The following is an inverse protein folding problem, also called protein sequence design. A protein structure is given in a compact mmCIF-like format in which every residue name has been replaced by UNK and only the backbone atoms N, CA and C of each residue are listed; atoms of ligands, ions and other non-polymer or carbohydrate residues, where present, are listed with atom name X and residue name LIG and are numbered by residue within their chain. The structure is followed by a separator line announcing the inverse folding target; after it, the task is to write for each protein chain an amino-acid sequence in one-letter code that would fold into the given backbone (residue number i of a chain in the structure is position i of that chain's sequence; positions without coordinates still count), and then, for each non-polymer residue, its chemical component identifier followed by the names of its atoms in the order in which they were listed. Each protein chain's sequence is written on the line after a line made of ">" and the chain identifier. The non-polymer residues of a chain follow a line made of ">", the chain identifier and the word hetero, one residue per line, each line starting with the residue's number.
data_IF_051719936809
#
_entry.id   IF_051719936809
#
_cell.length_a   1.000
_cell.length_b   1.000
_cell.length_c   1.000
_cell.angle_alpha   90.00
_cell.angle_beta   90.00
_cell.angle_gamma   90.00
#
_symmetry.space_group_name_H-M   'P 1'
#
loop_
_entity.id
_entity.type
_entity.pdbx_description
1 polymer ?
#
# COMPACT_ATOMS: atom_id res chain seq x y z
N UNK A 1 -5.26 14.88 -14.30
CA UNK A 1 -5.80 13.30 -13.32
C UNK A 1 -4.73 12.48 -13.98
N UNK A 2 -3.75 11.45 -13.04
CA UNK A 2 -2.84 10.56 -13.09
C UNK A 2 -3.26 9.54 -11.89
N UNK A 3 -3.84 8.17 -12.70
CA UNK A 3 -3.94 7.20 -11.32
C UNK A 3 -3.22 6.16 -11.75
N UNK A 4 -2.99 5.72 -10.76
CA UNK A 4 -2.16 3.93 -10.45
C UNK A 4 -2.92 3.38 -9.68
N UNK A 5 -2.69 2.09 -10.06
CA UNK A 5 -2.97 0.43 -8.94
C UNK A 5 -2.33 -0.29 -9.23
N UNK A 6 -1.06 0.48 -8.82
CA UNK A 6 0.27 -0.55 -8.43
C UNK A 6 1.00 -0.17 -7.43
N UNK A 7 1.72 -0.79 -6.38
CA UNK A 7 2.68 0.17 -5.63
C UNK A 7 3.34 -1.18 -4.95
N UNK A 8 4.15 -0.97 -3.99
CA UNK A 8 5.29 -1.84 -3.06
C UNK A 8 5.17 -1.22 -1.71
N UNK A 9 5.98 -2.47 -1.00
CA UNK A 9 6.23 -2.05 0.21
C UNK A 9 7.19 -0.49 0.06
N UNK A 10 7.03 -0.10 0.96
CA UNK A 10 8.11 1.33 0.94
C UNK A 10 9.43 1.17 1.55
N UNK A 11 9.35 -0.12 2.44
CA UNK A 11 10.83 -0.73 2.75
C UNK A 11 11.67 -0.92 1.85
N UNK A 12 10.93 -1.56 1.35
CA UNK A 12 12.01 -2.21 -0.44
C UNK A 12 13.16 -1.31 -0.31
N UNK A 13 12.95 -0.03 -0.71
CA UNK A 13 14.11 1.13 -0.96
C UNK A 13 15.40 0.96 0.15
N UNK A 14 14.96 0.44 0.97
CA UNK A 14 16.16 0.95 2.13
C UNK A 14 16.94 -0.62 2.59
N UNK A 15 18.09 0.00 2.96
CA UNK A 15 19.37 -1.01 2.63
C UNK A 15 18.93 -2.71 3.30
N UNK A 16 18.41 -2.64 4.15
CA UNK A 16 17.42 -3.94 4.99
C UNK A 16 17.09 -5.22 4.26
N UNK A 17 16.20 -4.37 2.83
CA UNK A 17 15.35 -5.21 1.98
C UNK A 17 16.93 -5.07 0.83
N UNK A 18 17.82 -4.28 0.38
CA UNK A 18 18.41 -4.49 -0.76
C UNK A 18 19.40 -4.68 -0.60
N UNK A 19 20.30 -5.97 0.17
CA UNK A 19 21.44 -6.30 0.09
C UNK A 19 22.53 -5.36 0.69
N UNK A 20 22.31 -4.18 1.50
CA UNK A 20 22.98 -3.46 2.25
C UNK A 20 22.85 -2.13 1.58
N UNK A 21 22.13 -2.23 -0.05
CA UNK A 21 22.39 -1.13 -0.33
C UNK A 21 21.07 0.12 -0.36
N UNK A 22 21.36 1.23 0.06
CA UNK A 22 20.26 2.51 -0.50
C UNK A 22 20.11 2.42 -1.35
N UNK A 23 18.27 2.88 -1.73
CA UNK A 23 18.08 2.87 -3.11
C UNK A 23 16.40 3.73 -2.89
N UNK A 24 16.64 4.36 -1.43
CA UNK A 24 15.47 5.42 -1.66
C UNK A 24 15.58 6.80 -1.94
N UNK A 25 17.02 6.59 -2.81
CA UNK A 25 16.58 7.87 -3.86
C UNK A 25 15.72 7.60 -5.43
N UNK A 26 15.35 6.53 -5.44
CA UNK A 26 14.19 6.09 -6.50
C UNK A 26 12.94 6.64 -6.32
N UNK A 27 12.59 6.35 -4.56
CA UNK A 27 11.54 7.51 -4.11
C UNK A 27 11.50 8.79 -4.32
N UNK A 28 13.02 9.16 -4.20
CA UNK A 28 13.13 10.66 -3.92
C UNK A 28 12.98 11.37 -5.57
N UNK A 29 13.37 10.57 -6.16
CA UNK A 29 13.33 10.83 -7.81
C UNK A 29 11.61 11.14 -8.59
N UNK A 30 10.77 9.88 -8.02
CA UNK A 30 9.63 10.05 -8.00
C UNK A 30 9.03 11.46 -7.13
N UNK A 31 9.54 11.41 -6.32
CA UNK A 31 8.75 12.86 -5.68
C UNK A 31 8.99 13.90 -6.06
N UNK A 32 10.26 14.26 -6.55
CA UNK A 32 10.51 15.36 -7.70
C UNK A 32 9.40 15.31 -9.18
N UNK A 33 8.86 14.26 -9.43
CA UNK A 33 8.14 14.32 -10.58
C UNK A 33 6.62 14.52 -10.05
N UNK A 34 6.34 14.19 -8.98
CA UNK A 34 4.96 14.50 -8.28
C UNK A 34 5.01 15.47 -8.15
N UNK A 35 5.42 16.09 -7.40
CA UNK A 35 5.93 17.63 -6.90
C UNK A 35 5.76 18.38 -7.93
N UNK A 36 6.47 18.19 -9.30
CA UNK A 36 6.45 18.90 -10.55
C UNK A 36 5.60 19.20 -10.90
N UNK A 37 4.52 17.88 -10.93
CA UNK A 37 3.06 17.62 -11.92
C UNK A 37 2.32 18.31 -11.05
N UNK A 38 1.94 18.10 -9.36
CA UNK A 38 1.53 19.20 -8.70
C UNK A 38 1.66 20.72 -9.01
N UNK A 39 2.72 21.31 -9.24
CA UNK A 39 2.84 22.63 -9.44
C UNK A 39 2.56 22.79 -10.97
N UNK A 40 2.34 21.89 -12.02
CA UNK A 40 1.44 21.92 -13.45
C UNK A 40 0.46 21.76 -12.98
N UNK A 41 -0.52 21.59 -12.06
CA UNK A 41 -1.72 21.37 -11.86
C UNK A 41 -2.61 19.94 -11.96
N UNK A 42 -1.28 18.93 -12.05
CA UNK A 42 -1.83 17.40 -12.25
C UNK A 42 -1.99 16.98 -11.02
N UNK A 43 -3.03 15.93 -10.97
CA UNK A 43 -3.35 15.37 -9.82
C UNK A 43 -2.92 13.86 -9.86
N UNK A 44 -2.00 13.38 -9.11
CA UNK A 44 -1.99 12.29 -8.74
C UNK A 44 -2.57 11.03 -7.89
N UNK A 45 -3.11 10.21 -8.32
CA UNK A 45 -3.61 9.40 -7.60
C UNK A 45 -3.14 8.08 -7.30
N UNK A 46 -2.79 7.63 -6.13
CA UNK A 46 -2.43 6.33 -6.45
C UNK A 46 -3.58 5.16 -5.37
N UNK A 47 -3.79 3.80 -5.20
CA UNK A 47 -4.25 2.89 -4.60
C UNK A 47 -3.41 2.64 -3.54
N UNK A 48 -4.19 3.12 -1.65
CA UNK A 48 -3.00 2.53 -1.06
C UNK A 48 -2.74 1.53 -0.58
N UNK A 49 -2.61 0.58 -1.84
CA UNK A 49 -2.44 -1.01 -1.14
C UNK A 49 -3.81 -1.77 -0.84
N UNK A 50 -3.29 -3.20 -0.57
CA UNK A 50 -4.41 -4.24 -0.57
C UNK A 50 -3.63 -4.84 0.74
N UNK A 51 -2.76 -4.69 1.78
CA UNK A 51 -2.36 -5.45 2.56
C UNK A 51 -2.68 -4.87 4.01
N UNK A 52 -4.03 -4.19 4.05
CA UNK A 52 -4.14 -3.15 4.85
C UNK A 52 -3.03 -2.17 6.07
N UNK A 53 -2.56 -1.95 7.06
CA UNK A 53 -1.19 -1.17 7.46
C UNK A 53 0.14 -2.34 7.69
N UNK A 54 -0.09 -3.31 6.94
CA UNK A 54 0.77 -4.29 6.73
C UNK A 54 1.26 -4.63 5.55
N UNK A 55 1.69 -3.58 4.68
CA UNK A 55 2.09 -3.94 3.33
C UNK A 55 3.83 -4.83 2.71
N UNK A 56 4.42 -4.31 4.36
CA UNK A 56 6.12 -5.52 4.05
C UNK A 56 6.09 -6.56 4.63
N UNK A 57 6.79 -7.83 4.26
CA UNK A 57 6.90 -8.76 4.55
C UNK A 57 7.97 -8.82 5.87
N UNK A 58 8.25 -9.50 6.62
CA UNK A 58 9.75 -8.76 7.38
C UNK A 58 11.15 -9.31 6.29
N UNK A 59 12.22 -9.07 6.98
CA UNK A 59 13.21 -9.24 5.88
C UNK A 59 13.79 -10.62 6.59
N UNK A 60 13.40 -11.42 7.05
CA UNK A 60 13.51 -12.53 7.76
C UNK A 60 12.73 -14.13 6.60
N UNK A 61 11.81 -13.78 6.23
CA UNK A 61 10.89 -13.82 5.18
C UNK A 61 11.68 -13.37 3.90
N UNK A 62 11.64 -12.01 3.27
CA UNK A 62 11.86 -11.71 2.15
C UNK A 62 13.75 -12.04 1.73
N UNK A 63 14.42 -11.56 2.60
CA UNK A 63 15.82 -11.88 2.48
C UNK A 63 16.39 -12.98 2.43
N UNK A 64 15.73 -13.39 4.12
CA UNK A 64 16.42 -14.61 4.52
C UNK A 64 15.96 -16.13 3.67
N UNK A 65 14.68 -16.32 3.40
CA UNK A 65 13.73 -16.91 2.92
C UNK A 65 13.72 -17.96 3.84
N UNK A 66 12.88 -17.40 5.00
CA UNK A 66 13.01 -18.12 6.17
C UNK A 66 11.25 -18.04 6.85
N UNK A 67 10.56 -18.64 7.50
CA UNK A 67 8.99 -18.30 7.93
C UNK A 67 9.15 -16.69 8.60
N UNK A 68 8.40 -16.24 8.04
CA UNK A 68 7.80 -14.73 8.68
C UNK A 68 6.90 -13.94 8.92
N UNK A 69 6.78 -12.70 9.03
CA UNK A 69 5.49 -12.41 9.66
C UNK A 69 5.53 -11.04 8.48
N UNK A 70 4.22 -10.66 8.26
CA UNK A 70 4.04 -8.84 7.66
C UNK A 70 4.37 -7.97 8.90
N UNK A 71 4.44 -6.87 9.00
CA UNK A 71 5.29 -6.18 9.38
C UNK A 71 4.35 -4.66 9.38
N UNK A 72 4.31 -3.72 10.19
CA UNK A 72 3.71 -2.62 10.09
C UNK A 72 4.66 -1.56 8.79
N UNK A 73 3.83 -1.45 7.86
CA UNK A 73 4.55 -0.01 7.15
C UNK A 73 3.28 0.37 5.89
N UNK A 74 3.59 0.63 5.07
CA UNK A 74 2.28 1.28 3.75
C UNK A 74 3.13 1.31 2.29
N UNK A 75 2.47 1.75 1.52
CA UNK A 75 2.71 1.18 -0.06
C UNK A 75 2.71 2.60 -0.38
N UNK A 76 4.25 2.47 -1.36
CA UNK A 76 5.03 3.53 -2.23
C UNK A 76 4.15 3.42 -3.52
N UNK A 77 3.26 4.44 -4.50
CA UNK A 77 3.69 5.61 -4.33
C UNK A 77 2.75 5.94 -3.52
N UNK A 78 1.91 5.95 -2.49
CA UNK A 78 0.47 6.00 -1.83
C UNK A 78 1.20 7.34 -0.51
N UNK A 79 2.40 6.69 -0.41
CA UNK A 79 2.88 7.19 0.76
C UNK A 79 3.48 8.67 0.88
N UNK A 80 3.72 8.99 -0.79
CA UNK A 80 4.20 10.50 -1.32
C UNK A 80 3.47 11.50 -0.67
N UNK A 81 4.03 12.30 -0.32
CA UNK A 81 3.40 13.80 -0.07
C UNK A 81 2.62 14.16 -1.04
N UNK A 82 3.28 13.90 -2.15
CA UNK A 82 2.71 14.76 -3.56
C UNK A 82 1.71 14.20 -4.22
N UNK A 83 1.13 12.88 -3.75
CA UNK A 83 0.44 11.71 -4.44
C UNK A 83 -1.15 11.95 -3.27
N UNK A 84 -2.22 11.55 -4.08
CA UNK A 84 -3.71 11.63 -3.05
C UNK A 84 -3.26 9.70 -3.46
N UNK A 85 -3.47 9.06 -1.99
CA UNK A 85 -3.78 7.93 -1.38
C UNK A 85 -5.08 7.91 -1.68
N UNK A 86 -5.61 6.50 -2.08
CA UNK A 86 -6.64 6.31 -2.10
C UNK A 86 -7.12 4.99 -1.52
N UNK A 87 -7.58 4.89 0.21
CA UNK A 87 -8.08 3.70 0.88
C UNK A 87 -9.56 2.96 0.16
N UNK A 88 -9.37 1.78 0.73
CA UNK A 88 -10.60 0.86 0.04
C UNK A 88 -11.55 0.65 1.11
N UNK A 89 -12.93 0.31 1.02
CA UNK A 89 -13.82 -0.46 2.13
C UNK A 89 -15.08 -0.97 1.47
N UNK A 90 -16.08 -1.61 2.06
CA UNK A 90 -17.12 -2.61 2.07
C UNK A 90 -18.18 -1.44 2.38
N UNK A 91 -18.57 -1.51 0.70
CA UNK A 91 -20.00 -0.56 0.06
C UNK A 91 -21.08 -1.37 0.62
N UNK A 92 -21.94 -0.89 1.20
CA UNK A 92 -23.30 -1.44 1.71
C UNK A 92 -23.92 -0.65 1.33
N UNK A 93 -25.05 -1.46 0.02
CA UNK A 93 -26.13 -0.36 -0.81
C UNK A 93 -27.63 -0.98 -0.26
N UNK A 94 -28.52 0.01 -0.72
CA UNK A 94 -29.89 -0.97 -0.36
C UNK A 94 -30.63 -1.02 -1.53
N UNK A 95 -30.63 -1.81 -2.35
CA UNK A 95 -30.82 -2.38 -3.91
C UNK A 95 -32.61 -2.85 -3.30
N UNK A 96 -33.26 -2.66 -4.45
CA UNK A 96 -34.35 -2.97 -4.86
C UNK A 96 -34.92 -3.27 -6.02
N UNK A 97 -35.04 -4.64 -5.97
CA UNK A 97 -34.93 -5.86 -7.26
C UNK A 97 -36.06 -5.40 -7.97
N UNK A 98 -35.76 -5.02 -9.23
CA UNK A 98 -36.29 -4.25 -10.34
C UNK A 98 -36.53 -3.37 -10.35
N UNK A 99 -35.87 -2.85 -9.94
CA UNK A 99 -35.05 -1.22 -9.95
C UNK A 99 -33.68 -0.84 -9.73
N UNK A 100 -33.26 0.06 -10.64
CA UNK A 100 -31.90 0.54 -11.30
C UNK A 100 -31.58 1.56 -9.26
N UNK A 101 -32.30 1.35 -8.47
CA UNK A 101 -31.78 1.85 -7.23
C UNK A 101 -31.05 1.68 -6.59
N UNK A 102 -30.44 2.01 -5.78
CA UNK A 102 -28.97 1.87 -5.16
C UNK A 102 -28.81 2.60 -4.41
N UNK A 103 -29.45 2.79 -3.36
CA UNK A 103 -28.73 3.90 -2.37
C UNK A 103 -27.90 3.64 -1.55
N UNK A 104 -26.61 4.26 -1.05
CA UNK A 104 -26.17 4.13 0.03
C UNK A 104 -26.71 4.09 1.41
N UNK A 105 -25.99 3.04 1.69
CA UNK A 105 -26.09 2.85 3.68
C UNK A 105 -25.22 3.07 4.37
N UNK A 106 -23.81 2.68 4.22
CA UNK A 106 -22.70 2.65 5.15
C UNK A 106 -21.24 1.72 4.04
N UNK A 107 -20.40 2.50 5.03
CA UNK A 107 -19.35 1.35 4.87
C UNK A 107 -18.38 1.40 5.61
N UNK A 108 -17.75 0.29 5.63
CA UNK A 108 -16.89 0.03 6.49
C UNK A 108 -15.31 -0.70 5.83
N UNK A 109 -14.10 -0.71 7.36
CA UNK A 109 -12.51 -0.44 6.97
C UNK A 109 -12.44 -1.85 7.24
N UNK A 110 -13.27 -3.18 7.36
CA UNK A 110 -13.11 -4.59 7.47
C UNK A 110 -12.42 -4.92 6.83
N UNK A 111 -10.83 -5.91 7.30
CA UNK A 111 -9.98 -6.41 6.29
C UNK A 111 -10.03 -7.69 6.83
N UNK A 112 -9.86 -8.72 5.80
CA UNK A 112 -10.01 -9.85 5.62
C UNK A 112 -8.98 -10.58 6.48
N UNK A 113 -8.62 -11.61 7.30
CA UNK A 113 -7.47 -11.87 7.91
C UNK A 113 -6.88 -13.06 6.52
N UNK A 114 -5.38 -12.99 6.54
CA UNK A 114 -4.86 -13.74 5.29
C UNK A 114 -4.67 -15.26 6.06
N UNK A 115 -4.37 -16.62 5.39
CA UNK A 115 -3.89 -17.24 5.83
C UNK A 115 -2.83 -17.21 5.40
N UNK A 116 -2.02 -17.79 6.24
CA UNK A 116 -0.77 -18.11 5.97
C UNK A 116 -0.23 -19.14 4.50
N UNK A 117 1.03 -18.34 3.61
CA UNK A 117 0.94 -18.73 2.48
C UNK A 117 2.71 -18.13 2.14
N UNK A 118 2.86 -18.57 1.00
CA UNK A 118 5.12 -17.86 0.11
C UNK A 118 4.22 -16.98 -1.22
N UNK A 119 3.48 -16.05 -0.97
CA UNK A 119 3.21 -15.06 -1.58
C UNK A 119 4.32 -14.77 -2.80
N UNK A 120 5.60 -14.53 -2.29
CA UNK A 120 6.53 -14.36 -3.07
C UNK A 120 7.94 -15.42 -3.59
N UNK A 121 7.31 -16.66 -3.45
CA UNK A 121 7.88 -17.79 -3.69
C UNK A 121 9.74 -18.26 -3.43
N UNK A 122 9.79 -17.73 -1.98
CA UNK A 122 10.43 -17.65 -0.85
C UNK A 122 11.76 -18.94 -0.65
N UNK A 123 10.10 -20.04 -0.64
CA UNK A 123 10.33 -21.20 0.16
C UNK A 123 9.72 -21.45 1.74
N UNK A 124 9.35 -20.19 1.75
CA UNK A 124 8.78 -19.99 3.30
C UNK A 124 7.37 -19.71 3.76
N UNK A 125 7.00 -19.54 5.12
CA UNK A 125 5.47 -19.18 4.45
C UNK A 125 5.43 -17.46 5.64
N UNK A 126 4.82 -16.66 5.14
CA UNK A 126 4.32 -15.92 5.91
C UNK A 126 3.05 -15.64 6.23
N UNK A 127 2.95 -15.01 7.32
CA UNK A 127 2.03 -15.30 8.32
C UNK A 127 1.48 -13.48 8.85
N UNK A 128 0.10 -13.34 9.51
CA UNK A 128 -0.69 -12.06 10.31
C UNK A 128 -0.84 -11.22 8.90
N UNK A 129 -0.99 -11.50 8.08
CA UNK A 129 -1.49 -10.29 6.78
C UNK A 129 -3.07 -10.20 7.26
N UNK A 130 -3.29 -9.19 6.38
CA UNK A 130 -5.13 -8.91 5.92
C UNK A 130 -4.47 -8.27 4.88
N UNK A 131 -6.32 -8.81 3.94
CA UNK A 131 -6.50 -7.86 2.77
C UNK A 131 -7.48 -7.21 3.22
N UNK A 132 -7.01 -6.18 2.80
CA UNK A 132 -8.56 -4.59 2.66
C UNK A 132 -7.15 -3.27 2.75
N UNK A 133 -7.77 -2.46 2.73
CA UNK A 133 -7.48 -1.15 2.41
C UNK A 133 -6.13 -0.31 3.46
N UNK A 134 -5.29 -0.09 2.02
CA UNK A 134 -3.40 0.04 3.01
C UNK A 134 -3.90 1.51 4.03
N UNK A 135 -2.75 1.67 4.92
CA UNK A 135 -2.63 2.76 5.68
C UNK A 135 -1.76 2.48 6.75
N UNK A 136 -1.37 3.95 7.28
CA UNK A 136 -0.12 3.75 7.87
C UNK A 136 0.60 5.08 7.85
N UNK A 137 1.44 4.79 9.02
CA UNK A 137 2.44 6.16 8.33
C UNK A 137 3.63 5.91 7.90
N UNK A 138 4.60 6.25 6.89
CA UNK A 138 5.90 6.19 5.91
C UNK A 138 7.07 6.79 7.28
N UNK A 139 7.73 5.48 6.88
CA UNK A 139 8.76 5.87 7.23
C UNK A 139 10.08 6.46 6.67
N UNK A 140 9.86 6.62 5.27
CA UNK A 140 10.62 7.14 4.47
C UNK A 140 9.88 8.79 4.18
N UNK A 141 8.96 9.07 3.98
CA UNK A 141 8.81 10.42 3.51
C UNK A 141 8.01 11.25 5.21
N UNK A 142 8.60 12.22 4.92
CA UNK A 142 8.27 13.14 6.47
C UNK A 142 6.94 13.68 6.37
N UNK A 143 6.01 14.35 7.23
CA UNK A 143 4.83 14.71 7.16
C UNK A 143 5.06 15.58 6.83
N UNK A 144 3.30 15.52 5.74
CA UNK A 144 3.30 17.27 4.88
C UNK A 144 3.28 18.49 6.35
N UNK A 145 3.71 19.83 6.03
CA UNK A 145 3.66 21.28 6.93
C UNK A 145 2.41 21.89 6.56
#
# INVERSE_FOLDING_TARGET
>A
VVSSSFGLCEQYFTPAYNSGRDATFIAGLFDAVFKQGNAQGITFVASSGDNAGLECPDTQYLVDGKNGRYIPSVEWPAADAHVTAVGGGNLFTAYKKGSLGSGYVSESAYADPLQADDPYGVGALLTGGYWGAGGGVSTLFQRPG
#
